data_IF_992377921115
#
_entry.id   IF_992377921115
#
_cell.length_a   1.000
_cell.length_b   1.000
_cell.length_c   1.000
_cell.angle_alpha   90.00
_cell.angle_beta   90.00
_cell.angle_gamma   90.00
#
_symmetry.space_group_name_H-M   'P 1'
#
loop_
_entity.id
_entity.type
_entity.pdbx_description
1 polymer ?
#
# COMPACT_ATOMS: atom_id res chain seq x y z
N UNK A 1 2.15 16.07 10.11
CA UNK A 1 2.55 15.25 10.30
C UNK A 1 2.82 14.53 10.60
N UNK A 2 2.42 13.00 10.34
CA UNK A 2 2.81 12.00 10.88
C UNK A 2 4.08 11.15 10.03
N UNK A 3 4.54 10.55 10.85
CA UNK A 3 5.56 9.81 10.07
C UNK A 3 5.44 8.29 10.05
N UNK A 4 5.33 7.25 9.03
CA UNK A 4 4.54 6.22 8.99
C UNK A 4 5.96 5.35 7.98
N UNK A 5 6.45 4.04 9.02
CA UNK A 5 6.99 3.24 8.17
C UNK A 5 5.58 2.22 7.32
N UNK A 6 6.50 2.42 5.69
CA UNK A 6 5.50 2.32 4.78
C UNK A 6 6.02 0.40 4.07
N UNK A 7 5.28 -0.69 4.48
CA UNK A 7 5.89 -1.55 3.47
C UNK A 7 4.92 -1.93 2.52
N UNK A 8 5.50 -1.83 1.34
CA UNK A 8 5.28 -1.65 -0.20
C UNK A 8 5.38 -3.21 -0.48
N UNK A 9 4.40 -4.04 -0.65
CA UNK A 9 4.55 -5.91 -1.26
C UNK A 9 3.62 -5.70 -3.09
N UNK A 10 4.68 -5.90 -4.21
CA UNK A 10 4.09 -6.29 -5.07
C UNK A 10 4.06 -7.68 -5.45
N UNK A 11 2.53 -8.31 -5.65
CA UNK A 11 2.03 -9.45 -5.35
C UNK A 11 2.62 -10.23 -6.27
N UNK A 12 2.90 -11.15 -6.87
CA UNK A 12 3.01 -12.21 -8.15
C UNK A 12 1.40 -12.56 -7.93
N UNK A 13 1.19 -12.54 -9.48
CA UNK A 13 -0.09 -13.22 -9.27
C UNK A 13 -0.02 -14.79 -10.30
N UNK A 14 1.01 -15.33 -10.45
CA UNK A 14 1.03 -16.54 -11.17
C UNK A 14 0.78 -17.67 -10.08
N UNK A 15 -0.63 -18.34 -10.31
CA UNK A 15 -0.75 -19.35 -9.04
C UNK A 15 0.34 -20.00 -8.88
N UNK A 16 0.54 -20.55 -7.32
CA UNK A 16 1.37 -21.16 -6.70
C UNK A 16 2.64 -20.65 -6.26
N UNK A 17 3.16 -19.17 -7.17
CA UNK A 17 4.18 -18.55 -6.97
C UNK A 17 3.82 -17.63 -5.92
N UNK A 18 4.48 -17.66 -4.64
CA UNK A 18 4.12 -16.81 -3.32
C UNK A 18 5.41 -15.62 -3.34
N UNK A 19 6.23 -15.83 -4.61
CA UNK A 19 7.31 -14.63 -4.35
C UNK A 19 6.26 -13.00 -3.98
N UNK A 20 7.02 -12.05 -3.35
CA UNK A 20 6.39 -11.04 -3.87
C UNK A 20 7.69 -9.59 -3.45
N UNK A 21 7.59 -8.85 -4.07
CA UNK A 21 8.80 -7.64 -4.30
C UNK A 21 8.45 -6.96 -2.87
N UNK A 22 8.96 -6.42 -1.69
CA UNK A 22 9.09 -5.97 -0.54
C UNK A 22 9.96 -4.30 -0.37
N UNK A 23 9.08 -3.45 -0.37
CA UNK A 23 10.22 -2.14 -0.16
C UNK A 23 9.60 -1.57 0.97
N UNK A 24 10.51 -0.71 1.52
CA UNK A 24 9.81 -0.38 3.14
C UNK A 24 10.20 1.09 2.59
N UNK A 25 9.35 2.12 2.76
CA UNK A 25 9.77 3.11 2.82
C UNK A 25 9.32 4.41 3.83
N UNK A 26 9.94 4.91 4.35
CA UNK A 26 9.72 5.76 5.64
C UNK A 26 8.70 7.54 5.31
N UNK A 27 7.39 7.61 5.17
CA UNK A 27 6.79 8.09 4.49
C UNK A 27 5.90 9.24 5.55
N UNK A 28 6.06 10.55 5.81
CA UNK A 28 6.02 12.05 6.41
C UNK A 28 4.36 12.23 5.64
N UNK A 29 3.13 11.66 5.91
CA UNK A 29 2.26 12.04 5.37
C UNK A 29 0.46 12.94 6.46
N UNK A 30 -0.26 12.99 6.26
CA UNK A 30 -1.29 13.36 7.31
C UNK A 30 -2.62 12.14 7.05
N UNK A 31 -2.55 12.03 5.59
CA UNK A 31 -3.66 10.89 5.53
C UNK A 31 -3.25 9.29 4.62
N UNK A 32 -2.76 8.28 4.88
CA UNK A 32 -2.27 7.51 4.31
C UNK A 32 -3.12 7.23 3.03
N UNK A 33 -4.54 7.43 2.93
CA UNK A 33 -5.24 7.44 2.04
C UNK A 33 -4.94 8.38 0.59
N UNK A 34 -5.26 9.51 0.99
CA UNK A 34 -4.73 11.15 0.08
C UNK A 34 -3.09 10.76 -0.30
N UNK A 35 -2.19 10.05 0.55
CA UNK A 35 -1.28 10.09 0.01
C UNK A 35 -1.49 8.66 -1.28
N UNK A 36 -2.08 7.55 -1.14
CA UNK A 36 -2.24 6.56 -2.21
C UNK A 36 -3.07 6.93 -3.22
N UNK A 37 -4.06 8.13 -2.67
CA UNK A 37 -4.64 8.71 -4.22
C UNK A 37 -3.62 9.33 -5.01
N UNK A 38 -2.81 10.39 -4.11
CA UNK A 38 -1.97 11.24 -4.99
C UNK A 38 -0.86 10.15 -5.56
N UNK A 39 -0.40 9.15 -4.98
CA UNK A 39 0.62 8.07 -6.08
C UNK A 39 -0.01 7.52 -6.56
N UNK A 40 -1.08 7.26 -7.21
CA UNK A 40 -1.64 6.73 -8.21
C UNK A 40 -2.28 7.48 -9.10
N UNK A 41 -2.36 8.94 -9.04
CA UNK A 41 -3.27 10.00 -9.69
C UNK A 41 -3.03 9.81 -11.37
N UNK A 42 -3.96 10.10 -12.02
CA UNK A 42 -3.45 9.77 -13.36
C UNK A 42 -3.83 8.65 -13.79
N UNK A 43 -3.81 7.53 -13.13
CA UNK A 43 -3.58 5.76 -13.38
C UNK A 43 -5.01 5.71 -13.39
N UNK A 44 -5.94 4.23 -13.67
CA UNK A 44 -6.70 3.85 -13.73
C UNK A 44 -6.52 2.52 -12.48
N UNK A 45 -6.92 2.70 -10.80
CA UNK A 45 -6.39 2.16 -9.64
C UNK A 45 -7.95 2.40 -8.76
N UNK A 46 -7.80 0.69 -8.25
CA UNK A 46 -8.71 0.57 -7.56
C UNK A 46 -8.49 -0.36 -6.00
N UNK A 47 -8.81 0.37 -4.74
CA UNK A 47 -7.98 -0.19 -3.73
C UNK A 47 -9.23 -0.28 -2.31
N UNK A 48 -8.82 -1.52 -1.95
CA UNK A 48 -9.85 -1.86 -0.19
C UNK A 48 -8.90 -1.07 0.32
N UNK A 49 -9.61 -0.65 1.77
CA UNK A 49 -8.82 -0.12 2.89
C UNK A 49 -8.95 -0.93 3.94
N UNK A 50 -8.32 -1.15 4.93
CA UNK A 50 -8.65 -2.03 5.97
C UNK A 50 -7.61 -1.56 7.22
N UNK A 51 -8.62 -0.84 8.43
CA UNK A 51 -7.81 -0.70 9.62
C UNK A 51 -7.92 -1.77 10.17
N UNK A 52 -6.44 -2.25 10.78
CA UNK A 52 -6.58 -3.52 11.36
C UNK A 52 -6.36 -3.27 12.59
N UNK A 53 -6.51 -3.93 14.00
CA UNK A 53 -6.71 -4.02 15.29
C UNK A 53 -5.36 -3.12 16.12
N UNK A 54 -4.29 -3.26 15.58
CA UNK A 54 -2.58 -2.69 16.00
C UNK A 54 -2.55 -1.01 15.66
N UNK A 55 -3.96 -0.85 14.55
CA UNK A 55 -4.13 0.58 14.24
C UNK A 55 -3.17 1.02 12.82
N UNK A 56 -2.41 -0.02 12.47
CA UNK A 56 -1.81 -0.11 11.13
C UNK A 56 -2.97 -0.08 9.80
N UNK A 57 -2.73 0.93 8.63
CA UNK A 57 -3.49 0.79 7.67
C UNK A 57 -3.08 0.36 6.56
N UNK A 58 -3.96 -0.82 6.04
CA UNK A 58 -3.69 -1.57 4.60
C UNK A 58 -4.10 -1.42 3.77
N UNK A 59 -3.47 -1.21 2.91
CA UNK A 59 -4.46 -0.38 0.82
C UNK A 59 -3.69 -1.69 0.61
N UNK A 60 -4.49 -2.33 -0.03
CA UNK A 60 -5.18 -3.88 -1.31
C UNK A 60 -5.28 -2.81 -2.71
N UNK A 61 -4.30 -2.97 -3.57
CA UNK A 61 -4.48 -1.73 -4.62
C UNK A 61 -4.14 -2.70 -5.74
N UNK A 62 -5.08 -2.61 -6.71
CA UNK A 62 -4.77 -2.74 -8.16
C UNK A 62 -4.39 -1.75 -9.37
N UNK A 63 -3.53 -1.62 -9.95
CA UNK A 63 -3.35 -0.98 -11.05
C UNK A 63 -2.95 -1.69 -11.95
N UNK A 64 -3.18 -1.06 -13.20
CA UNK A 64 -2.39 -1.13 -14.29
C UNK A 64 -1.90 -2.91 -14.40
N UNK A 65 -2.93 -3.26 -14.29
CA UNK A 65 -2.35 -4.90 -13.98
C UNK A 65 -1.52 -5.61 -12.91
N UNK A 66 -1.19 -4.38 -12.13
CA UNK A 66 -0.54 -4.93 -11.11
C UNK A 66 -0.96 -4.95 -9.60
N UNK A 67 -1.30 -5.85 -8.85
CA UNK A 67 -1.63 -6.15 -7.38
C UNK A 67 -0.87 -5.68 -6.70
N UNK A 68 -0.62 -5.04 -5.40
CA UNK A 68 0.25 -4.50 -4.62
C UNK A 68 -0.71 -3.80 -3.51
N UNK A 69 0.12 -4.36 -2.44
CA UNK A 69 -0.33 -3.77 -1.12
C UNK A 69 0.58 -2.87 -0.23
N UNK A 70 0.22 -1.84 0.31
CA UNK A 70 0.64 -0.89 1.30
C UNK A 70 -0.15 -1.23 2.29
N UNK A 71 1.10 -1.62 3.25
CA UNK A 71 1.06 -1.86 4.76
C UNK A 71 1.69 -0.09 5.47
N UNK A 72 0.95 0.73 6.13
CA UNK A 72 1.11 1.67 6.99
C UNK A 72 1.10 1.60 8.62
N UNK A 73 2.35 1.55 9.25
CA UNK A 73 2.67 1.76 10.70
C UNK A 73 3.05 3.13 10.96
N UNK A 74 2.43 3.90 11.76
CA UNK A 74 2.97 5.10 12.44
C UNK A 74 3.96 4.66 13.99
N UNK A 75 4.90 5.19 13.50
CA UNK A 75 6.41 5.52 14.04
C UNK A 75 6.55 6.78 15.14
#
# INVERSE_FOLDING_TARGET
MKEYEAIREIINQCPLNHSRDQLFEEIECEDPEIYIQQKFQGRDFTYEKIVQEDGSIVFDIFTAGIHQRYTFSEI
#
